data_IF_337662858976
#
_entry.id   IF_337662858976
#
_cell.length_a   1.000
_cell.length_b   1.000
_cell.length_c   1.000
_cell.angle_alpha   90.00
_cell.angle_beta   90.00
_cell.angle_gamma   90.00
#
_symmetry.space_group_name_H-M   'P 1'
#
loop_
_entity.id
_entity.type
_entity.pdbx_description
1 polymer ?
#
# COMPACT_ATOMS: atom_id res chain seq x y z
N UNK A 1 -10.96 28.43 -3.34
CA UNK A 1 -9.98 28.41 -3.86
C UNK A 1 -10.52 28.86 -5.18
N UNK A 2 -9.38 29.75 -6.25
CA UNK A 2 -9.58 29.71 -7.56
C UNK A 2 -9.24 28.34 -8.39
N UNK A 3 -10.22 27.89 -9.30
CA UNK A 3 -9.46 26.61 -9.99
C UNK A 3 -8.00 26.85 -10.32
N UNK A 4 -7.30 27.78 -10.62
CA UNK A 4 -6.10 27.78 -11.53
C UNK A 4 -5.07 27.71 -10.23
N UNK A 5 -5.49 28.13 -9.07
CA UNK A 5 -4.50 27.37 -7.99
C UNK A 5 -4.58 26.04 -7.43
N UNK A 6 -5.63 25.65 -7.52
CA UNK A 6 -5.93 23.87 -7.59
C UNK A 6 -4.79 23.29 -8.47
N UNK A 7 -5.09 23.75 -9.38
CA UNK A 7 -4.97 22.63 -10.63
C UNK A 7 -3.15 23.10 -10.77
N UNK A 8 -2.60 24.21 -9.84
CA UNK A 8 -1.08 24.41 -9.99
C UNK A 8 -0.80 23.77 -8.53
N UNK A 9 -0.85 23.69 -7.08
CA UNK A 9 -0.65 22.67 -6.58
C UNK A 9 -1.25 21.46 -7.01
N UNK A 10 -1.77 20.74 -7.67
CA UNK A 10 -1.71 19.57 -7.94
C UNK A 10 -0.71 18.73 -8.62
N UNK A 11 -0.22 19.37 -9.80
CA UNK A 11 0.62 19.68 -10.58
C UNK A 11 2.18 20.06 -9.84
N UNK A 12 2.18 20.94 -9.16
CA UNK A 12 3.88 20.99 -8.33
C UNK A 12 3.60 19.92 -7.23
N UNK A 13 2.54 19.19 -6.26
CA UNK A 13 3.01 18.55 -5.47
C UNK A 13 3.63 16.59 -6.55
N UNK A 14 3.06 16.61 -7.01
CA UNK A 14 3.83 15.50 -8.05
C UNK A 14 5.13 15.75 -8.11
N UNK A 15 5.56 16.86 -8.58
CA UNK A 15 6.83 17.02 -9.37
C UNK A 15 7.71 17.53 -7.72
N UNK A 16 7.25 18.62 -7.06
CA UNK A 16 8.28 19.06 -5.82
C UNK A 16 7.38 19.63 -4.94
N UNK A 17 7.09 18.62 -4.22
CA UNK A 17 6.02 18.23 -2.72
C UNK A 17 6.59 19.71 -1.72
N UNK A 18 7.73 19.57 -1.77
CA UNK A 18 8.24 21.16 -1.13
C UNK A 18 7.88 22.59 -1.75
N UNK A 19 7.75 22.06 -2.84
CA UNK A 19 7.45 23.72 -3.39
C UNK A 19 5.90 24.03 -3.52
N UNK A 20 4.85 22.49 -3.44
CA UNK A 20 3.08 23.00 -3.26
C UNK A 20 3.29 23.20 -2.18
N UNK A 21 3.71 22.39 -1.34
CA UNK A 21 3.85 23.25 0.64
C UNK A 21 3.91 24.51 0.76
N UNK A 22 4.87 25.01 0.00
CA UNK A 22 4.95 26.02 0.11
C UNK A 22 4.21 27.15 -0.21
N UNK A 23 3.57 27.05 -1.94
CA UNK A 23 2.38 27.65 -2.04
C UNK A 23 0.92 27.49 -1.29
N UNK A 24 0.90 25.90 -0.92
CA UNK A 24 -0.54 25.71 -0.24
C UNK A 24 -0.68 26.53 0.85
N UNK A 25 0.68 26.70 2.00
CA UNK A 25 1.02 27.59 3.34
C UNK A 25 0.76 29.09 3.15
N UNK A 26 1.15 29.70 1.84
CA UNK A 26 0.89 30.66 1.38
C UNK A 26 -0.92 31.12 0.89
N UNK A 27 -1.55 30.20 0.06
CA UNK A 27 -2.87 30.04 0.37
C UNK A 27 -3.85 30.26 1.56
N UNK A 28 -3.29 29.19 2.39
CA UNK A 28 -4.00 28.85 3.95
C UNK A 28 -3.82 30.21 4.33
N UNK A 29 -2.35 30.88 4.53
CA UNK A 29 -3.02 32.49 5.33
C UNK A 29 -3.48 33.78 5.03
N UNK A 30 -4.47 33.37 3.81
CA UNK A 30 -5.41 34.26 2.64
C UNK A 30 -6.77 33.57 3.46
N UNK A 31 -6.60 32.11 3.50
CA UNK A 31 -8.20 31.30 3.62
C UNK A 31 -8.02 30.24 4.34
N UNK A 32 -8.02 30.12 5.64
CA UNK A 32 -8.02 29.09 6.51
C UNK A 32 -8.88 28.30 6.69
N UNK A 33 -10.46 28.70 6.09
CA UNK A 33 -11.39 27.66 6.33
C UNK A 33 -11.76 27.25 5.13
N UNK A 34 -10.76 26.74 3.65
CA UNK A 34 -11.01 25.91 3.16
C UNK A 34 -10.04 24.83 3.51
N UNK A 35 -10.73 23.41 3.41
CA UNK A 35 -11.04 22.15 3.30
C UNK A 35 -9.47 21.75 2.50
N UNK A 36 -10.17 21.91 1.28
CA UNK A 36 -9.18 21.12 0.02
C UNK A 36 -7.64 21.73 0.61
N UNK A 37 -7.31 23.69 0.47
CA UNK A 37 -6.37 23.52 1.04
C UNK A 37 -5.36 22.78 2.17
N UNK A 38 -6.24 22.80 3.24
CA UNK A 38 -5.74 21.42 4.27
C UNK A 38 -5.67 20.07 3.88
N UNK A 39 -6.42 19.56 2.84
CA UNK A 39 -6.43 18.28 2.31
C UNK A 39 -4.70 18.46 1.33
N UNK A 40 -4.97 19.04 0.64
CA UNK A 40 -3.81 19.14 -0.27
C UNK A 40 -2.30 19.48 0.94
N UNK A 41 -2.04 20.24 2.06
CA UNK A 41 -1.10 19.97 2.62
C UNK A 41 -1.12 18.72 3.70
N UNK A 42 -2.22 18.19 3.67
CA UNK A 42 -1.74 16.84 4.01
C UNK A 42 -1.15 15.96 3.01
N UNK A 43 -1.33 15.80 2.01
CA UNK A 43 -0.77 14.94 1.03
C UNK A 43 0.83 15.56 0.48
N UNK A 44 0.72 16.36 1.28
CA UNK A 44 2.25 17.19 0.63
C UNK A 44 2.97 16.81 1.60
N UNK A 45 2.41 17.22 3.13
CA UNK A 45 3.28 16.58 4.14
C UNK A 45 3.65 15.15 4.31
N UNK A 46 2.70 13.91 3.77
CA UNK A 46 2.48 12.39 3.39
C UNK A 46 3.47 12.64 2.83
N UNK A 47 3.83 12.95 1.71
CA UNK A 47 5.10 12.60 0.17
C UNK A 47 6.32 12.96 1.18
N UNK A 48 6.39 14.08 1.71
CA UNK A 48 7.60 14.71 2.74
C UNK A 48 7.80 13.57 3.40
N UNK A 49 7.03 12.69 3.91
CA UNK A 49 6.80 11.50 5.32
C UNK A 49 7.10 12.56 6.53
N UNK A 50 6.61 13.63 6.42
CA UNK A 50 6.02 14.29 8.01
C UNK A 50 4.74 13.81 8.45
N UNK A 51 4.83 12.72 8.65
CA UNK A 51 3.45 11.79 8.99
C UNK A 51 2.86 12.56 10.18
N UNK A 52 3.58 13.41 11.05
CA UNK A 52 3.01 14.02 12.11
C UNK A 52 2.17 15.58 11.95
N UNK A 53 2.73 15.84 10.47
CA UNK A 53 2.24 17.05 10.19
C UNK A 53 0.78 16.89 9.51
N UNK A 54 1.26 15.60 8.44
CA UNK A 54 -0.27 15.38 7.87
C UNK A 54 -1.43 15.11 8.43
N UNK A 55 -1.02 14.28 9.23
CA UNK A 55 -2.13 13.93 10.29
C UNK A 55 -2.83 15.11 11.31
N UNK A 56 -2.25 16.25 11.29
CA UNK A 56 -2.21 17.30 11.89
C UNK A 56 -3.47 18.39 10.69
N UNK A 57 -2.75 18.17 9.45
CA UNK A 57 -3.86 18.58 8.14
C UNK A 57 -5.10 17.86 7.97
N UNK A 58 -4.67 16.94 8.66
CA UNK A 58 -5.71 16.05 7.69
C UNK A 58 -6.81 15.84 9.04
N UNK A 59 -6.48 16.55 10.32
CA UNK A 59 -7.33 16.76 11.64
C UNK A 59 -8.01 18.15 11.39
N UNK A 60 -7.40 19.02 10.47
CA UNK A 60 -8.10 20.41 10.36
C UNK A 60 -8.84 20.05 8.99
N UNK A 61 -8.73 19.61 7.72
CA UNK A 61 -9.60 19.40 6.73
C UNK A 61 -10.65 18.31 7.74
N UNK A 62 -10.76 17.49 8.66
CA UNK A 62 -12.30 16.78 9.39
C UNK A 62 -12.58 17.92 9.79
N UNK A 63 -12.01 18.38 10.78
CA UNK A 63 -13.06 19.88 11.65
C UNK A 63 -13.94 20.49 9.98
N UNK A 64 -13.58 20.88 9.09
CA UNK A 64 -14.43 21.55 8.17
C UNK A 64 -15.12 20.88 7.24
N UNK A 65 -15.20 19.35 7.18
CA UNK A 65 -15.73 18.23 6.29
C UNK A 65 -15.50 17.00 6.59
N UNK A 66 -16.29 16.62 7.63
CA UNK A 66 -16.02 15.18 8.70
C UNK A 66 -16.86 14.19 8.30
N UNK A 67 -17.35 14.38 6.89
CA UNK A 67 -17.77 12.87 6.13
C UNK A 67 -17.06 12.40 4.96
N UNK A 68 -15.61 13.30 4.35
CA UNK A 68 -15.39 12.68 3.45
C UNK A 68 -14.12 11.42 3.47
N UNK A 69 -14.42 10.12 2.81
CA UNK A 69 -13.86 8.68 4.05
C UNK A 69 -12.55 9.21 3.41
N UNK A 70 -11.90 10.05 2.19
CA UNK A 70 -10.80 10.00 2.03
C UNK A 70 -9.67 10.40 3.25
N UNK A 71 -10.01 11.31 3.68
CA UNK A 71 -9.38 12.13 4.84
C UNK A 71 -9.11 11.05 6.45
N UNK A 72 -10.22 10.22 6.25
CA UNK A 72 -10.22 9.25 7.43
C UNK A 72 -8.86 8.15 6.91
N UNK A 73 -9.39 7.29 5.40
CA UNK A 73 -8.38 6.17 4.91
C UNK A 73 -6.85 7.13 4.74
N UNK A 74 -6.66 7.99 4.61
CA UNK A 74 -5.45 8.29 4.51
C UNK A 74 -4.76 8.84 6.13
N UNK A 75 -5.66 8.87 6.93
CA UNK A 75 -5.00 9.13 8.49
C UNK A 75 -4.68 7.43 8.88
N UNK A 76 -5.30 7.06 8.23
CA UNK A 76 -5.45 5.21 8.49
C UNK A 76 -4.29 4.82 8.40
N UNK A 77 -3.72 5.14 7.52
CA UNK A 77 -2.39 4.46 6.42
C UNK A 77 -1.28 5.17 7.05
N UNK A 78 -1.64 6.29 7.29
CA UNK A 78 -0.54 7.23 8.21
C UNK A 78 0.04 6.68 9.30
N UNK A 79 -1.42 6.12 10.22
CA UNK A 79 -1.03 5.50 11.86
C UNK A 79 -0.77 4.09 11.80
N UNK A 80 -0.50 3.49 10.05
CA UNK A 80 -0.29 1.80 9.64
C UNK A 80 1.72 2.39 9.52
N UNK A 81 1.81 3.45 8.89
CA UNK A 81 3.22 3.66 8.72
C UNK A 81 4.16 3.98 10.00
N UNK A 82 3.46 4.39 11.05
CA UNK A 82 3.56 4.66 12.60
C UNK A 82 3.64 3.42 12.93
N UNK A 83 3.51 3.02 12.47
CA UNK A 83 3.24 1.28 13.51
C UNK A 83 2.17 1.67 14.55
N UNK A 84 1.29 2.59 14.77
CA UNK A 84 0.20 2.91 15.84
C UNK A 84 -0.93 2.48 15.25
N UNK A 85 -1.00 0.94 15.26
CA UNK A 85 -2.23 0.18 15.24
C UNK A 85 -3.47 0.44 15.71
N UNK A 86 -3.54 0.76 16.74
CA UNK A 86 -4.84 1.48 17.31
C UNK A 86 -4.97 2.82 17.05
N UNK A 87 -4.60 3.58 16.77
CA UNK A 87 -4.89 4.75 16.21
C UNK A 87 -5.22 4.44 14.48
N UNK A 88 -4.94 3.73 13.83
CA UNK A 88 -5.52 3.05 12.31
C UNK A 88 -6.46 2.30 12.31
N UNK A 89 -7.24 1.66 13.68
CA UNK A 89 -8.65 1.74 13.92
C UNK A 89 -9.60 2.32 14.53
N UNK A 90 -9.28 2.75 14.79
CA UNK A 90 -10.16 4.11 15.32
C UNK A 90 -10.47 4.77 14.00
N UNK A 91 -9.29 5.35 13.23
CA UNK A 91 -9.35 5.72 11.98
C UNK A 91 -11.13 5.26 11.18
N UNK A 92 -10.20 3.55 10.64
CA UNK A 92 -11.20 2.66 10.36
C UNK A 92 -12.70 2.58 11.10
N UNK A 93 -12.88 2.22 12.11
CA UNK A 93 -14.40 2.36 12.59
C UNK A 93 -15.03 3.67 12.35
N UNK A 94 -14.05 4.88 12.68
CA UNK A 94 -14.80 6.31 12.11
C UNK A 94 -15.46 6.31 10.71
N UNK A 95 -14.57 5.83 9.42
CA UNK A 95 -14.46 5.86 8.35
C UNK A 95 -15.59 4.66 7.70
N UNK A 96 -16.10 3.31 8.35
CA UNK A 96 -16.71 2.53 8.44
C UNK A 96 -18.84 2.88 8.67
N UNK A 97 -18.34 3.98 9.90
CA UNK A 97 -19.75 4.55 10.25
C UNK A 97 -20.14 5.29 8.87
N UNK A 98 -19.48 6.10 7.99
CA UNK A 98 -19.77 7.22 6.85
C UNK A 98 -20.06 6.00 5.81
N UNK A 99 -18.93 4.88 4.85
CA UNK A 99 -18.95 4.58 4.13
C UNK A 99 -18.17 3.24 3.98
N UNK A 100 -18.93 2.10 4.89
CA UNK A 100 -18.59 0.81 4.78
C UNK A 100 -18.44 -0.06 3.64
N UNK A 101 -19.33 0.18 2.39
CA UNK A 101 -19.18 -0.21 1.35
C UNK A 101 -18.22 0.71 0.24
N UNK A 102 -17.52 1.36 0.59
CA UNK A 102 -16.77 1.56 -0.22
C UNK A 102 -15.10 1.05 0.08
N UNK A 103 -15.23 0.86 -1.57
CA UNK A 103 -13.51 0.11 -1.83
C UNK A 103 -12.22 1.19 -1.24
N UNK A 104 -12.69 1.90 -1.17
CA UNK A 104 -11.20 2.84 -0.30
C UNK A 104 -10.85 2.38 1.15
N UNK A 105 -12.42 2.15 1.66
CA UNK A 105 -12.56 1.67 3.15
C UNK A 105 -12.29 0.46 3.08
N UNK A 106 -12.63 -0.45 2.31
CA UNK A 106 -12.48 -1.86 2.50
C UNK A 106 -10.86 -1.72 1.69
N UNK A 107 -9.76 -1.31 1.34
CA UNK A 107 -8.67 -1.04 0.98
C UNK A 107 -7.91 -0.66 2.24
N UNK A 108 -8.57 0.14 3.00
CA UNK A 108 -7.73 0.65 4.25
C UNK A 108 -7.33 -0.44 5.49
N UNK A 109 -9.27 -1.14 5.49
CA UNK A 109 -8.76 -2.32 6.03
C UNK A 109 -8.16 -3.43 5.83
N UNK A 110 -7.80 -3.78 4.24
CA UNK A 110 -6.88 -4.87 4.28
C UNK A 110 -5.10 -4.06 4.24
N UNK A 111 -4.61 -3.10 4.66
CA UNK A 111 -3.78 -2.76 4.98
C UNK A 111 -3.36 -2.55 6.35
N UNK A 112 -4.74 -2.47 6.92
CA UNK A 112 -4.36 -2.38 8.64
C UNK A 112 -4.77 -4.33 9.22
N UNK A 113 -5.42 -4.92 8.23
CA UNK A 113 -4.97 -6.43 8.63
C UNK A 113 -3.89 -6.71 8.28
N UNK A 114 -3.47 -6.58 7.03
CA UNK A 114 -1.65 -6.81 6.71
C UNK A 114 -0.66 -6.66 7.86
N UNK A 115 -0.79 -5.12 8.54
CA UNK A 115 -0.28 -4.38 9.63
C UNK A 115 -0.06 -5.32 10.90
N UNK A 116 -1.87 -6.38 10.71
CA UNK A 116 -1.92 -7.15 12.45
C UNK A 116 -1.31 -8.47 11.72
N UNK A 117 -0.56 -8.58 10.48
CA UNK A 117 -0.23 -10.04 10.43
C UNK A 117 -1.68 -10.94 9.67
N UNK A 118 -3.02 -10.61 9.77
CA UNK A 118 -3.79 -11.10 9.42
C UNK A 118 -3.86 -11.59 7.48
N UNK A 119 -3.21 -11.84 6.89
CA UNK A 119 -2.85 -12.07 5.57
C UNK A 119 -3.88 -12.58 4.57
N UNK A 120 -5.08 -13.55 4.79
CA UNK A 120 -5.78 -14.15 4.11
C UNK A 120 -6.61 -13.43 4.05
N UNK A 121 -7.06 -12.61 5.44
CA UNK A 121 -8.11 -12.01 5.36
C UNK A 121 -7.51 -10.18 4.34
N UNK A 122 -6.36 -9.58 4.98
CA UNK A 122 -6.39 -9.06 3.88
C UNK A 122 -6.51 -9.17 2.57
N UNK A 123 -6.10 -10.27 1.97
CA UNK A 123 -6.39 -10.68 0.74
C UNK A 123 -7.39 -10.42 0.29
N UNK A 124 -8.97 -10.89 1.02
CA UNK A 124 -9.93 -11.21 0.51
C UNK A 124 -10.13 -9.74 0.71
N UNK A 125 -10.21 -8.71 1.10
CA UNK A 125 -10.71 -7.50 1.20
C UNK A 125 -9.69 -6.42 0.31
N UNK A 126 -8.59 -6.72 -0.27
CA UNK A 126 -8.34 -6.26 -1.22
C UNK A 126 -8.63 -6.71 -2.69
N UNK A 127 -9.06 -8.14 -2.82
CA UNK A 127 -9.70 -8.84 -4.33
C UNK A 127 -11.49 -8.12 -3.95
N UNK A 128 -12.28 -7.58 -2.82
CA UNK A 128 -13.58 -7.02 -2.77
C UNK A 128 -13.48 -5.48 -3.14
N UNK A 129 -11.86 -5.00 -2.82
CA UNK A 129 -11.78 -3.07 -3.00
C UNK A 129 -11.88 -3.17 -4.72
N UNK A 130 -11.29 -4.45 -4.96
CA UNK A 130 -10.97 -4.23 -6.71
C UNK A 130 -12.12 -4.71 -7.50
N UNK A 131 -13.00 -5.48 -7.29
CA UNK A 131 -14.17 -5.42 -7.71
C UNK A 131 -15.64 -4.95 -7.20
N UNK A 132 -15.19 -4.46 -6.19
CA UNK A 132 -15.97 -2.98 -5.95
C UNK A 132 -15.94 -1.71 -7.08
N UNK A 133 -14.36 -1.72 -7.14
CA UNK A 133 -13.97 -0.82 -7.81
C UNK A 133 -12.63 -0.39 -8.48
N UNK A 134 -12.37 -0.45 -9.48
CA UNK A 134 -11.36 -1.09 -10.54
C UNK A 134 -9.98 0.23 -10.69
N UNK A 135 -10.35 0.85 -9.88
CA UNK A 135 -9.33 2.33 -9.87
C UNK A 135 -8.64 1.94 -7.90
N UNK A 136 -9.11 0.50 -7.26
CA UNK A 136 -8.34 -0.15 -6.11
C UNK A 136 -8.11 -1.38 -6.37
N UNK A 137 -6.94 -1.51 -7.20
CA UNK A 137 -6.64 -2.42 -7.09
C UNK A 137 -6.43 -3.47 -6.19
N UNK A 138 -6.57 -4.51 -6.51
CA UNK A 138 -5.32 -5.77 -5.45
C UNK A 138 -3.87 -5.27 -5.89
N UNK A 139 -3.22 -5.45 -4.66
CA UNK A 139 -1.54 -5.25 -4.52
C UNK A 139 -1.25 -6.52 -5.62
N UNK A 140 0.14 -6.31 -6.56
CA UNK A 140 0.23 -6.85 -8.00
C UNK A 140 0.69 -8.44 -6.99
N UNK A 141 0.25 -9.55 -7.82
CA UNK A 141 0.95 -10.93 -7.27
C UNK A 141 2.20 -11.22 -8.44
N UNK A 142 2.77 -11.75 -8.54
CA UNK A 142 3.67 -12.63 -8.84
C UNK A 142 3.10 -14.12 -9.75
N UNK A 143 2.90 -13.71 -10.93
CA UNK A 143 2.23 -14.83 -11.43
C UNK A 143 3.21 -16.06 -11.86
N UNK A 144 2.53 -17.31 -12.30
CA UNK A 144 3.55 -18.78 -12.28
C UNK A 144 4.48 -18.35 -13.65
N UNK A 145 3.51 -17.87 -14.75
CA UNK A 145 5.22 -17.84 -15.81
C UNK A 145 6.00 -16.57 -15.55
N UNK A 146 5.91 -15.17 -14.32
CA UNK A 146 6.77 -14.48 -14.30
C UNK A 146 7.64 -14.96 -13.25
N UNK A 147 7.29 -15.85 -12.39
CA UNK A 147 8.34 -16.63 -11.53
C UNK A 147 9.19 -17.62 -12.47
N UNK A 148 8.59 -18.48 -13.00
CA UNK A 148 9.09 -19.26 -14.08
C UNK A 148 10.19 -18.39 -14.82
N UNK A 149 10.07 -17.67 -15.32
CA UNK A 149 10.86 -16.43 -16.29
C UNK A 149 12.07 -15.81 -15.59
N UNK A 150 11.64 -15.42 -14.11
CA UNK A 150 12.70 -14.84 -13.36
C UNK A 150 13.79 -16.56 -12.56
N UNK A 151 13.20 -17.53 -12.39
CA UNK A 151 13.73 -18.83 -12.12
C UNK A 151 15.11 -19.17 -13.06
N UNK A 152 14.19 -19.03 -14.77
CA UNK A 152 15.55 -19.25 -15.34
C UNK A 152 16.55 -18.00 -15.38
N UNK A 153 16.41 -17.01 -15.16
CA UNK A 153 17.51 -15.91 -15.30
C UNK A 153 18.61 -15.87 -14.33
N UNK A 154 18.16 -16.55 -13.11
CA UNK A 154 19.17 -16.62 -11.62
C UNK A 154 20.65 -17.75 -12.44
N UNK A 155 20.42 -18.46 -13.37
CA UNK A 155 21.25 -19.46 -14.12
C UNK A 155 22.71 -18.80 -14.17
N UNK A 156 23.56 -18.86 -12.68
CA UNK A 156 24.86 -18.54 -12.33
C UNK A 156 25.13 -18.72 -10.96
N UNK A 157 24.37 -20.03 -10.89
CA UNK A 157 24.46 -20.42 -9.10
C UNK A 157 23.75 -20.06 -8.53
N UNK A 158 22.66 -19.60 -8.13
CA UNK A 158 21.48 -19.01 -7.15
C UNK A 158 20.47 -20.16 -7.45
N UNK A 159 19.95 -20.07 -5.97
CA UNK A 159 18.50 -20.71 -6.12
C UNK A 159 17.35 -20.31 -5.80
N UNK A 160 16.18 -20.52 -5.17
CA UNK A 160 14.79 -20.17 -5.41
C UNK A 160 14.26 -20.51 -4.82
N UNK A 161 14.17 -19.74 -3.44
CA UNK A 161 13.35 -20.53 -2.46
C UNK A 161 11.57 -19.70 -2.60
N UNK A 162 11.04 -20.62 -1.72
CA UNK A 162 9.48 -19.59 -1.72
C UNK A 162 9.05 -20.15 -0.58
N UNK A 163 8.94 -19.04 0.55
CA UNK A 163 9.07 -19.02 1.69
C UNK A 163 7.62 -18.22 2.42
N UNK A 164 6.97 -18.18 3.69
CA UNK A 164 6.08 -17.34 4.31
C UNK A 164 6.51 -16.57 4.65
N UNK A 165 5.86 -15.07 4.51
CA UNK A 165 6.25 -14.06 4.80
C UNK A 165 7.02 -13.96 5.94
N UNK A 166 8.25 -13.27 6.51
CA UNK A 166 8.45 -13.49 7.79
C UNK A 166 7.55 -11.99 8.50
N UNK A 167 7.35 -12.16 9.94
CA UNK A 167 6.65 -11.27 10.68
C UNK A 167 7.55 -9.18 10.10
N UNK A 168 8.56 -9.55 10.25
CA UNK A 168 9.64 -8.30 10.07
C UNK A 168 9.20 -7.29 8.89
N UNK A 169 8.57 -8.41 8.00
CA UNK A 169 8.72 -7.82 6.11
C UNK A 169 7.04 -7.58 6.05
N UNK A 170 6.21 -7.61 7.07
CA UNK A 170 4.88 -7.28 7.48
C UNK A 170 4.97 -5.68 7.33
N UNK A 171 5.18 -4.75 7.53
CA UNK A 171 4.76 -3.11 7.29
C UNK A 171 5.34 -2.84 5.50
N UNK A 172 6.04 -4.04 5.14
CA UNK A 172 6.31 -3.87 3.43
C UNK A 172 5.52 -4.73 2.55
N UNK A 173 4.73 -5.86 3.21
CA UNK A 173 4.05 -7.07 2.46
C UNK A 173 4.42 -7.10 1.00
N UNK A 174 3.27 -6.55 0.69
CA UNK A 174 3.30 -6.59 -0.79
C UNK A 174 4.42 -5.40 -1.95
N UNK A 175 4.81 -4.54 -1.25
CA UNK A 175 5.82 -3.86 -2.00
C UNK A 175 7.43 -4.93 -2.00
N UNK A 176 7.94 -5.21 -0.98
CA UNK A 176 8.59 -6.45 -0.84
C UNK A 176 8.68 -7.68 -1.92
N UNK A 177 8.28 -8.00 -3.12
CA UNK A 177 7.93 -8.94 -3.90
C UNK A 177 8.95 -9.86 -3.69
N UNK A 178 10.60 -10.12 -3.33
CA UNK A 178 11.22 -10.97 -3.18
C UNK A 178 12.70 -10.32 -2.15
N UNK A 179 13.66 -11.22 -1.94
CA UNK A 179 14.44 -11.03 -1.23
C UNK A 179 16.04 -11.99 -2.02
N UNK A 180 17.11 -11.08 -1.93
CA UNK A 180 18.10 -12.35 -2.28
C UNK A 180 19.30 -12.50 -0.99
N UNK A 181 19.48 -13.68 -0.91
CA UNK A 181 20.23 -13.77 0.15
C UNK A 181 21.54 -13.90 0.02
N UNK A 182 22.54 -13.86 0.92
CA UNK A 182 24.14 -13.83 1.24
C UNK A 182 24.66 -14.49 -0.02
N UNK A 183 24.24 -15.55 0.10
CA UNK A 183 24.98 -16.81 -0.87
C UNK A 183 24.50 -16.79 -2.43
N UNK A 184 22.97 -15.60 -2.60
CA UNK A 184 22.88 -15.41 -3.97
C UNK A 184 21.33 -15.59 -4.34
N UNK A 185 20.74 -16.52 -3.31
CA UNK A 185 19.43 -17.18 -3.53
C UNK A 185 18.62 -16.32 -3.26
N UNK A 186 17.59 -16.23 -4.38
CA UNK A 186 16.58 -15.24 -4.29
C UNK A 186 15.33 -15.75 -3.32
N UNK A 187 15.07 -15.29 -2.75
CA UNK A 187 13.29 -15.72 -1.99
C UNK A 187 12.26 -14.89 -2.50
N UNK A 188 11.05 -15.92 -2.89
CA UNK A 188 9.86 -14.98 -3.31
C UNK A 188 8.82 -15.56 -2.20
N UNK A 189 8.43 -14.76 -1.69
CA UNK A 189 7.22 -14.59 -0.94
C UNK A 189 5.51 -15.07 -1.22
N UNK A 190 5.42 -16.30 -0.32
CA UNK A 190 4.10 -17.57 -0.90
C UNK A 190 2.65 -16.23 -0.96
N UNK A 191 2.50 -15.41 -0.10
CA UNK A 191 1.40 -14.50 -0.49
C UNK A 191 1.49 -13.73 -1.50
N UNK A 192 2.67 -13.13 -2.21
CA UNK A 192 3.30 -12.36 -3.53
C UNK A 192 2.74 -13.31 -4.48
N UNK A 193 2.26 -14.56 -4.56
CA UNK A 193 1.81 -15.16 -5.66
C UNK A 193 -0.11 -15.24 -5.87
N UNK A 194 0.17 -15.69 -7.10
CA UNK A 194 -1.29 -15.59 -7.81
C UNK A 194 -1.94 -16.86 -7.00
N UNK A 195 -3.35 -16.81 -6.35
CA UNK A 195 -3.61 -17.60 -5.17
C UNK A 195 -4.36 -18.66 -6.09
N UNK A 196 -4.81 -18.73 -7.92
CA UNK A 196 -4.60 -20.16 -8.45
C UNK A 196 -3.22 -20.89 -9.10
N UNK A 197 -2.19 -20.42 -8.01
CA UNK A 197 -1.24 -21.29 -8.18
C UNK A 197 -1.95 -23.11 -6.84
N UNK A 198 -2.80 -22.84 -6.56
CA UNK A 198 -3.51 -24.05 -5.38
C UNK A 198 -3.99 -25.05 -6.84
N UNK A 199 -4.49 -25.05 -7.91
CA UNK A 199 -5.65 -25.82 -8.70
C UNK A 199 -4.93 -26.95 -8.56
N UNK A 200 -3.69 -27.10 -9.25
CA UNK A 200 -2.72 -28.85 -9.57
C UNK A 200 -1.36 -28.56 -9.34
N UNK A 201 -0.41 -27.42 -9.19
CA UNK A 201 0.64 -28.01 -8.39
C UNK A 201 1.61 -26.66 -7.49
N UNK A 202 1.50 -27.01 -6.84
CA UNK A 202 2.37 -26.18 -5.45
C UNK A 202 3.48 -25.78 -5.89
N UNK A 203 3.68 -24.18 -5.72
CA UNK A 203 4.91 -23.73 -5.72
C UNK A 203 6.17 -24.44 -5.39
N UNK A 204 5.82 -25.17 -4.66
CA UNK A 204 6.91 -26.34 -3.84
C UNK A 204 7.18 -27.47 -5.53
N UNK A 205 5.92 -27.36 -5.97
CA UNK A 205 6.45 -28.28 -7.27
C UNK A 205 7.13 -27.55 -8.84
N UNK A 206 7.35 -26.74 -8.49
CA UNK A 206 7.84 -25.79 -9.77
C UNK A 206 9.06 -25.53 -9.16
N UNK A 207 9.71 -25.25 -7.86
CA UNK A 207 11.07 -25.11 -7.26
C UNK A 207 11.85 -26.80 -7.50
N UNK A 208 10.75 -27.47 -6.72
CA UNK A 208 11.29 -29.11 -6.86
C UNK A 208 11.75 -29.52 -8.54
N UNK A 209 10.42 -29.41 -9.37
CA UNK A 209 11.36 -29.76 -10.59
C UNK A 209 12.28 -28.97 -11.47
N UNK A 210 12.30 -27.73 -11.26
CA UNK A 210 13.52 -26.63 -11.24
C UNK A 210 14.92 -27.18 -10.73
N UNK A 211 14.82 -27.47 -9.36
CA UNK A 211 16.13 -28.22 -8.24
C UNK A 211 15.83 -29.74 -9.34
N UNK A 212 15.19 -30.61 -9.45
CA UNK A 212 15.20 -31.60 -10.04
C UNK A 212 15.93 -31.92 -11.37
N UNK A 213 15.64 -30.71 -12.12
CA UNK A 213 16.11 -30.75 -13.55
C UNK A 213 17.89 -30.16 -13.52
N UNK A 214 18.35 -29.79 -12.65
CA UNK A 214 19.52 -29.01 -12.35
C UNK A 214 20.49 -30.24 -11.71
N UNK A 215 19.92 -31.58 -10.82
CA UNK A 215 20.48 -32.64 -10.32
C UNK A 215 20.92 -33.32 -11.37
N UNK A 216 20.63 -33.31 -12.73
CA UNK A 216 20.26 -34.26 -13.29
C UNK A 216 21.54 -33.90 -15.13
N UNK A 217 21.87 -32.80 -14.77
CA UNK A 217 23.13 -32.13 -15.89
C UNK A 217 24.55 -32.28 -14.89
#
# INVERSE_FOLDING_TARGET
MRRSDSEAIEITLEQEPNQARQLVQQLLQAQDDDADLWAYLAECESELRNHNAALKAWAHYLTLDPHWPEAYTARCDLFIEQGDIDGALTELKLVKEIADDDARVMRAEALLAEAQGQLQQADELYEQAEQCDALWPAPPRVSRQALQAALQRVHRGGSVRVEEMPESALPHGFLRLQDVTADGDAIVYARNLERDFDQDATVMDLVEAYESEVTEE
#
